data_IF_922680262620
#
_entry.id   IF_922680262620
#
_cell.length_a   1.000
_cell.length_b   1.000
_cell.length_c   1.000
_cell.angle_alpha   90.00
_cell.angle_beta   90.00
_cell.angle_gamma   90.00
#
_symmetry.space_group_name_H-M   'P 1'
#
loop_
_entity.id
_entity.type
_entity.pdbx_description
1 polymer ?
#
# COMPACT_ATOMS: atom_id res chain seq x y z
N UNK A 1 -17.94 6.21 4.36
CA UNK A 1 -17.37 5.11 3.75
C UNK A 1 -17.27 5.48 2.46
N UNK A 2 -15.89 5.61 1.47
CA UNK A 2 -16.07 5.67 0.43
C UNK A 2 -15.62 4.41 -0.37
N UNK A 3 -16.66 4.37 -1.62
CA UNK A 3 -16.14 2.80 -2.16
C UNK A 3 -14.69 3.39 -2.55
N UNK A 4 -14.12 2.40 -2.31
CA UNK A 4 -12.93 1.92 -3.48
C UNK A 4 -13.21 1.64 -5.33
N UNK A 5 -13.16 2.81 -5.82
CA UNK A 5 -13.19 2.83 -6.99
C UNK A 5 -11.58 2.56 -7.80
N UNK A 6 -12.40 1.18 -8.83
CA UNK A 6 -11.15 0.69 -9.51
C UNK A 6 -10.81 -0.72 -9.42
N UNK A 7 -11.13 -1.80 -10.29
CA UNK A 7 -10.53 -3.24 -9.98
C UNK A 7 -10.67 -3.76 -8.71
N UNK A 8 -11.53 -3.76 -7.89
CA UNK A 8 -11.53 -4.30 -6.67
C UNK A 8 -12.39 -5.40 -7.50
N UNK A 9 -11.69 -6.28 -5.96
CA UNK A 9 -12.19 -8.16 -6.14
C UNK A 9 -13.83 -8.03 -6.19
N UNK A 10 -14.51 -6.97 -5.80
CA UNK A 10 -15.65 -6.99 -5.94
C UNK A 10 -16.13 -6.76 -7.67
N UNK A 11 -15.66 -6.43 -8.18
CA UNK A 11 -16.31 -5.91 -10.04
C UNK A 11 -15.90 -7.33 -11.06
N UNK A 12 -14.61 -8.01 -10.46
CA UNK A 12 -14.28 -8.99 -11.59
C UNK A 12 -14.81 -10.16 -11.37
N UNK A 13 -15.57 -10.67 -10.65
CA UNK A 13 -16.28 -12.04 -10.09
C UNK A 13 -17.38 -11.89 -9.28
N UNK A 14 -17.84 -12.34 -9.56
CA UNK A 14 -19.40 -12.95 -8.85
C UNK A 14 -19.38 -14.17 -7.72
N UNK A 15 -18.26 -14.87 -7.53
CA UNK A 15 -17.85 -16.04 -6.63
C UNK A 15 -17.05 -16.92 -7.40
N UNK A 16 -17.34 -17.77 -8.57
CA UNK A 16 -16.82 -18.84 -9.03
C UNK A 16 -16.76 -18.17 -10.31
N UNK A 17 -17.19 -17.35 -11.25
CA UNK A 17 -16.54 -17.07 -12.16
C UNK A 17 -14.62 -16.87 -12.28
N UNK A 18 -14.35 -17.33 -13.53
CA UNK A 18 -12.94 -17.88 -14.07
C UNK A 18 -12.50 -16.05 -14.44
N UNK A 19 -11.68 -15.20 -13.92
CA UNK A 19 -11.44 -14.14 -14.32
C UNK A 19 -9.84 -14.35 -15.12
N UNK A 20 -10.73 -13.73 -16.69
CA UNK A 20 -9.37 -13.66 -17.79
C UNK A 20 -9.20 -12.25 -17.69
N UNK A 21 -7.23 -12.15 -17.35
CA UNK A 21 -6.63 -10.81 -17.68
C UNK A 21 -7.04 -10.06 -18.05
N UNK A 22 -7.86 -10.46 -19.79
CA UNK A 22 -8.72 -9.38 -20.26
C UNK A 22 -9.64 -8.82 -20.07
N UNK A 23 -10.04 -9.26 -19.69
CA UNK A 23 -11.46 -8.39 -18.36
C UNK A 23 -11.16 -7.15 -17.91
N UNK A 24 -9.88 -7.49 -17.00
CA UNK A 24 -9.54 -6.26 -16.35
C UNK A 24 -9.30 -5.05 -17.30
N UNK A 25 -9.16 -5.22 -18.35
CA UNK A 25 -8.24 -4.40 -19.99
C UNK A 25 -9.73 -3.63 -19.92
N UNK A 26 -10.68 -4.12 -20.18
CA UNK A 26 -12.28 -3.87 -20.63
C UNK A 26 -12.69 -2.61 -19.40
N UNK A 27 -12.55 -3.16 -17.84
CA UNK A 27 -13.31 -2.08 -16.96
C UNK A 27 -11.93 -1.19 -16.91
N UNK A 28 -11.45 -0.84 -16.99
CA UNK A 28 -10.43 0.21 -17.45
C UNK A 28 -11.13 1.33 -18.49
N UNK A 29 -11.18 0.78 -19.64
CA UNK A 29 -11.51 1.76 -20.69
C UNK A 29 -13.02 2.51 -20.08
N UNK A 30 -13.77 1.51 -19.81
CA UNK A 30 -14.92 2.42 -19.17
C UNK A 30 -15.24 2.80 -18.17
N UNK A 31 -14.14 2.99 -17.04
CA UNK A 31 -14.45 3.46 -15.81
C UNK A 31 -14.53 5.12 -15.60
N UNK A 32 -14.90 5.84 -14.70
CA UNK A 32 -14.92 6.59 -14.19
C UNK A 32 -13.89 7.65 -14.08
N UNK A 33 -12.62 7.14 -13.60
CA UNK A 33 -11.13 7.75 -13.01
C UNK A 33 -10.63 7.45 -13.82
N UNK A 34 -10.14 7.58 -15.05
CA UNK A 34 -9.50 6.60 -16.06
C UNK A 34 -7.80 6.98 -15.81
N UNK A 35 -7.24 7.93 -15.05
CA UNK A 35 -6.03 8.44 -15.09
C UNK A 35 -5.22 7.43 -13.68
N UNK A 36 -4.19 6.88 -14.96
CA UNK A 36 -2.92 6.46 -13.84
C UNK A 36 -2.31 7.08 -13.07
N UNK A 37 -1.58 6.67 -11.97
CA UNK A 37 -0.17 7.57 -11.55
C UNK A 37 0.39 8.08 -12.54
N UNK A 38 0.93 7.12 -13.61
CA UNK A 38 1.97 7.61 -14.31
C UNK A 38 1.71 8.89 -14.78
N UNK A 39 0.23 8.98 -15.38
CA UNK A 39 -0.28 10.20 -16.17
C UNK A 39 -0.70 11.11 -15.36
N UNK A 40 -0.67 11.24 -14.01
CA UNK A 40 -0.73 11.94 -12.87
C UNK A 40 0.37 12.97 -13.01
N UNK A 41 1.31 11.89 -12.73
CA UNK A 41 2.56 12.10 -12.76
C UNK A 41 3.56 13.12 -13.66
N UNK A 42 3.09 12.44 -15.28
CA UNK A 42 3.51 13.15 -16.18
C UNK A 42 3.11 14.66 -16.24
N UNK A 43 1.05 14.59 -15.92
CA UNK A 43 0.86 15.82 -16.14
C UNK A 43 1.11 16.60 -15.18
N UNK A 44 1.45 16.42 -13.95
CA UNK A 44 2.34 18.22 -13.34
C UNK A 44 3.68 18.30 -13.03
N UNK A 45 4.06 18.71 -14.41
CA UNK A 45 5.27 19.59 -14.47
C UNK A 45 6.16 20.02 -13.85
N UNK A 46 4.95 20.95 -13.43
CA UNK A 46 5.42 22.37 -12.59
C UNK A 46 5.74 22.42 -11.11
N UNK A 47 5.95 21.22 -10.68
CA UNK A 47 5.95 20.80 -9.31
C UNK A 47 7.29 20.39 -9.34
N UNK A 48 8.40 20.86 -8.40
CA UNK A 48 9.42 20.00 -8.10
C UNK A 48 9.06 18.82 -6.60
N UNK A 49 9.42 17.62 -7.11
CA UNK A 49 9.68 16.60 -6.25
C UNK A 49 11.02 16.49 -5.59
N UNK A 50 11.82 17.09 -5.61
CA UNK A 50 13.16 17.39 -5.20
C UNK A 50 12.93 17.24 -3.68
N UNK A 51 13.51 16.25 -2.54
CA UNK A 51 13.74 16.10 -1.36
C UNK A 51 14.77 17.38 -0.68
N UNK A 52 14.28 18.58 0.32
CA UNK A 52 14.60 19.27 0.89
C UNK A 52 15.16 18.14 2.15
N UNK A 53 16.80 18.26 2.26
CA UNK A 53 16.95 17.60 3.77
C UNK A 53 17.82 18.20 4.53
N UNK A 54 17.57 18.70 5.98
CA UNK A 54 18.73 19.20 6.55
C UNK A 54 18.99 18.45 7.80
N UNK A 55 19.77 18.64 8.97
CA UNK A 55 19.95 17.71 9.94
C UNK A 55 18.91 17.22 10.79
N UNK A 56 17.95 17.95 11.03
CA UNK A 56 16.80 17.58 11.83
C UNK A 56 15.06 17.03 10.83
N UNK A 57 14.96 17.82 9.85
CA UNK A 57 14.22 17.00 8.99
C UNK A 57 14.56 17.02 7.27
N UNK A 58 13.59 16.21 7.16
CA UNK A 58 13.11 15.59 5.47
C UNK A 58 11.61 16.34 4.88
N UNK A 59 11.98 16.71 4.33
CA UNK A 59 10.77 16.80 3.64
C UNK A 59 10.50 17.62 1.97
N UNK A 60 9.39 17.40 1.09
CA UNK A 60 8.88 17.42 0.05
C UNK A 60 8.03 16.71 -0.83
N UNK A 61 7.12 17.02 -1.50
CA UNK A 61 6.02 16.17 -2.11
C UNK A 61 6.12 15.05 -2.42
N UNK A 62 5.03 14.34 -2.40
CA UNK A 62 4.71 13.18 -2.80
C UNK A 62 3.16 12.47 -3.21
N UNK A 63 2.79 11.92 -4.10
CA UNK A 63 1.99 11.30 -4.13
C UNK A 63 1.12 10.35 -3.10
N UNK A 64 -0.15 10.07 -2.20
CA UNK A 64 -0.13 9.05 -0.88
C UNK A 64 -1.58 8.57 -1.94
N UNK A 65 -1.83 7.17 -2.17
CA UNK A 65 -2.87 6.20 -2.20
C UNK A 65 -3.59 6.33 -1.09
N UNK A 66 -4.29 6.82 -1.46
CA UNK A 66 -5.98 6.77 -0.86
C UNK A 66 -7.28 6.13 -1.97
N UNK A 67 -8.12 6.29 -1.68
CA UNK A 67 -9.32 6.47 -2.62
C UNK A 67 -8.98 6.93 -4.31
N UNK A 68 -8.36 7.87 -4.20
CA UNK A 68 -7.42 8.65 -5.70
C UNK A 68 -6.04 9.25 -5.19
N UNK A 69 -5.39 9.06 -6.04
CA UNK A 69 -3.85 9.84 -5.96
C UNK A 69 -4.24 11.38 -5.19
N UNK A 70 -3.41 11.77 -4.12
CA UNK A 70 -3.79 12.80 -3.77
C UNK A 70 -2.26 13.15 -3.27
N UNK A 71 -1.86 14.35 -3.94
CA UNK A 71 -0.63 15.03 -3.54
C UNK A 71 -0.71 15.42 -2.04
N UNK A 72 0.91 15.36 -1.54
CA UNK A 72 0.22 15.66 -0.15
C UNK A 72 1.96 16.12 -0.05
N UNK A 73 2.24 17.22 0.91
CA UNK A 73 3.41 17.71 1.42
C UNK A 73 4.22 16.83 2.83
N UNK A 74 5.27 16.13 2.52
CA UNK A 74 5.37 15.47 3.73
C UNK A 74 6.52 16.43 4.36
N UNK A 75 6.69 16.54 5.76
CA UNK A 75 8.09 16.84 6.78
C UNK A 75 8.03 15.54 7.63
N UNK A 76 9.13 15.12 7.51
CA UNK A 76 9.73 14.30 8.75
C UNK A 76 10.70 14.61 9.67
N UNK A 77 10.30 14.22 10.83
CA UNK A 77 11.68 14.44 11.75
C UNK A 77 12.37 13.62 12.34
N UNK A 78 13.94 13.57 11.94
CA UNK A 78 14.52 12.85 11.96
C UNK A 78 14.51 12.25 13.78
N UNK A 79 14.83 12.95 14.49
CA UNK A 79 14.59 12.63 16.01
C UNK A 79 13.86 11.68 16.38
N UNK A 80 12.40 12.53 15.94
CA UNK A 80 11.26 11.86 16.77
C UNK A 80 10.45 10.91 16.49
N UNK A 81 11.11 10.01 15.04
CA UNK A 81 10.49 10.15 13.48
C UNK A 81 9.22 10.30 13.66
N UNK A 82 8.72 11.83 13.61
CA UNK A 82 7.38 12.25 13.35
C UNK A 82 7.33 12.41 12.18
N UNK A 83 6.39 12.13 10.84
CA UNK A 83 5.61 12.71 10.00
C UNK A 83 4.57 13.24 10.06
N UNK A 84 4.91 14.52 9.53
CA UNK A 84 3.66 15.62 9.64
C UNK A 84 3.35 15.32 7.92
N UNK A 85 1.96 14.77 7.53
CA UNK A 85 1.38 14.73 6.27
C UNK A 85 0.22 16.17 5.78
N UNK A 86 -0.39 16.64 4.78
CA UNK A 86 -0.65 18.00 4.85
C UNK A 86 -1.17 18.21 2.90
N UNK A 87 -2.51 17.76 2.57
CA UNK A 87 -2.50 17.97 1.38
C UNK A 87 -2.17 19.44 0.86
N UNK A 88 -1.55 19.02 -0.49
CA UNK A 88 -0.78 20.29 -1.42
C UNK A 88 -1.59 21.32 -1.76
N UNK A 89 -3.34 21.56 -1.60
CA UNK A 89 -3.97 22.54 -2.01
C UNK A 89 -4.43 23.11 -0.30
N UNK A 90 -4.06 22.46 0.71
CA UNK A 90 -4.16 23.29 1.53
C UNK A 90 -2.75 24.16 2.10
N UNK A 91 -1.85 23.73 1.29
CA UNK A 91 -0.68 25.32 1.19
C UNK A 91 -0.31 26.07 0.73
N UNK A 92 -1.26 25.87 -0.53
CA UNK A 92 -1.16 27.18 -0.70
C UNK A 92 -2.49 28.61 -0.82
N UNK A 93 -2.77 28.21 0.20
CA UNK A 93 -3.95 28.82 0.92
C UNK A 93 -3.89 29.63 1.96
N UNK A 94 -2.85 29.43 2.73
CA UNK A 94 -2.01 30.08 3.89
C UNK A 94 -1.66 31.59 3.81
N UNK A 95 -1.17 31.94 2.94
CA UNK A 95 -0.87 33.43 2.82
C UNK A 95 -2.06 34.36 3.53
N UNK A 96 -1.66 35.32 4.52
CA UNK A 96 -2.78 36.31 4.69
C UNK A 96 -3.41 37.25 3.95
N UNK A 97 -4.28 36.77 3.08
CA UNK A 97 -4.21 38.27 2.51
C UNK A 97 -5.44 39.07 3.50
N UNK A 98 -4.46 40.19 4.17
CA UNK A 98 -5.17 41.09 4.36
C UNK A 98 -5.79 41.82 3.25
N UNK A 99 -7.40 41.24 2.88
CA UNK A 99 -8.15 42.59 1.72
C UNK A 99 -9.18 42.16 2.59
N UNK A 100 -9.76 42.79 2.84
CA UNK A 100 -11.41 43.15 3.49
C UNK A 100 -12.10 42.93 1.71
N UNK A 101 -12.79 42.13 2.17
CA UNK A 101 -13.67 41.52 0.86
C UNK A 101 -15.24 41.45 1.71
N UNK A 102 -16.13 42.80 1.28
CA UNK A 102 -16.91 42.66 1.36
C UNK A 102 -17.95 41.57 0.82
N UNK A 103 -19.03 41.84 2.32
CA UNK A 103 -20.01 40.83 2.61
C UNK A 103 -21.15 41.00 1.29
N UNK A 104 -21.38 39.82 0.68
CA UNK A 104 -22.50 39.62 -0.19
C UNK A 104 -22.77 38.62 0.51
N UNK A 105 -24.70 38.84 0.70
CA UNK A 105 -25.43 38.51 1.38
C UNK A 105 -26.16 37.11 0.81
N UNK A 106 -26.18 36.08 2.09
CA UNK A 106 -26.49 34.50 1.56
C UNK A 106 -27.77 34.68 0.95
N UNK A 107 -27.50 33.71 -0.08
CA UNK A 107 -28.38 33.27 -1.19
C UNK A 107 -29.07 31.86 -0.62
N UNK A 108 -30.43 31.47 -0.62
CA UNK A 108 -31.18 30.25 -0.38
C UNK A 108 -30.86 28.96 -0.07
N UNK A 109 -29.84 28.42 0.03
CA UNK A 109 -29.20 27.10 -0.53
C UNK A 109 -30.27 26.40 0.68
N UNK A 110 -30.65 25.65 0.58
CA UNK A 110 -31.83 24.35 1.41
C UNK A 110 -30.96 23.41 2.63
N UNK A 111 -31.28 24.05 3.87
CA UNK A 111 -30.22 23.61 4.96
C UNK A 111 -30.49 21.88 4.98
N UNK A 112 -31.24 21.30 3.93
CA UNK A 112 -30.53 19.87 3.69
C UNK A 112 -29.01 19.84 2.90
N UNK A 113 -29.16 20.46 2.02
CA UNK A 113 -27.62 21.00 1.50
C UNK A 113 -26.70 21.01 2.31
N UNK A 114 -26.96 22.08 3.27
CA UNK A 114 -26.24 22.16 4.29
C UNK A 114 -25.65 20.89 5.14
N UNK A 115 -26.75 20.48 5.54
CA UNK A 115 -26.32 19.42 6.23
C UNK A 115 -25.95 17.96 6.08
N UNK A 116 -25.98 17.87 4.50
CA UNK A 116 -25.14 17.02 3.37
C UNK A 116 -23.90 17.40 3.54
N UNK A 117 -23.11 18.97 3.21
CA UNK A 117 -22.75 19.43 3.13
C UNK A 117 -21.20 19.32 4.58
N UNK A 118 -22.28 18.97 5.88
CA UNK A 118 -21.98 19.08 7.38
C UNK A 118 -21.65 17.94 7.16
N UNK A 119 -21.69 16.38 6.75
CA UNK A 119 -22.05 15.39 6.78
C UNK A 119 -21.03 14.77 6.03
N UNK A 120 -20.12 15.62 4.78
CA UNK A 120 -19.11 15.70 4.74
C UNK A 120 -17.85 16.32 5.33
N UNK A 121 -17.90 15.53 6.28
CA UNK A 121 -17.05 16.39 7.47
C UNK A 121 -15.43 16.71 6.55
N UNK A 122 -15.63 17.89 7.01
CA UNK A 122 -14.45 18.14 5.73
C UNK A 122 -12.72 18.05 6.76
N UNK A 123 -12.22 16.90 6.97
CA UNK A 123 -11.53 16.61 7.67
C UNK A 123 -10.07 16.24 7.65
N UNK A 124 -10.10 17.34 6.28
CA UNK A 124 -8.06 17.51 6.04
C UNK A 124 -7.64 18.42 5.87
N UNK A 125 -8.15 19.65 6.93
CA UNK A 125 -7.64 20.73 6.52
C UNK A 125 -6.21 21.34 8.24
N UNK A 126 -6.14 19.92 8.54
CA UNK A 126 -5.20 20.42 9.45
C UNK A 126 -4.10 18.97 9.16
N UNK A 127 -2.92 19.57 9.49
CA UNK A 127 -2.01 18.33 8.91
C UNK A 127 -2.32 16.91 9.61
N UNK A 128 -1.97 15.97 9.32
CA UNK A 128 -1.78 15.10 10.42
C UNK A 128 -0.63 14.57 10.50
N UNK A 129 -0.55 14.26 11.87
CA UNK A 129 0.78 14.07 12.69
C UNK A 129 1.08 12.38 12.68
N UNK A 130 2.18 11.95 12.79
CA UNK A 130 1.99 10.49 12.55
C UNK A 130 3.66 9.66 13.17
N UNK A 131 3.37 8.51 13.94
CA UNK A 131 5.22 7.95 13.95
C UNK A 131 5.77 7.57 13.47
N UNK A 132 6.71 7.43 12.50
CA UNK A 132 6.62 6.09 11.68
C UNK A 132 7.60 5.38 12.28
N UNK A 133 7.13 3.92 12.60
CA UNK A 133 7.73 3.14 12.75
C UNK A 133 8.34 2.06 11.86
N UNK A 134 8.33 2.00 10.81
CA UNK A 134 8.83 1.52 9.68
C UNK A 134 8.78 2.37 8.54
N UNK A 135 10.00 2.10 7.50
CA UNK A 135 9.42 2.90 6.13
C UNK A 135 10.39 1.43 5.48
N UNK A 136 9.47 1.35 3.89
CA UNK A 136 9.90 0.51 2.37
C UNK A 136 10.06 0.63 1.57
N UNK A 137 11.02 0.12 0.29
CA UNK A 137 10.67 0.40 -1.05
C UNK A 137 9.69 -0.18 -1.24
N UNK A 138 8.62 0.01 -2.01
CA UNK A 138 7.14 -0.16 -2.33
C UNK A 138 7.64 -0.93 -3.64
N UNK A 139 6.91 -0.31 -4.83
CA UNK A 139 7.06 -0.96 -6.46
C UNK A 139 7.47 0.65 -7.30
N UNK A 140 8.01 0.24 -8.41
CA UNK A 140 8.31 1.21 -9.40
C UNK A 140 7.56 0.59 -10.86
N UNK A 141 6.22 1.79 -11.42
CA UNK A 141 5.73 1.82 -12.66
C UNK A 141 6.43 2.49 -12.98
N UNK A 142 5.67 1.98 -14.55
CA UNK A 142 6.21 2.33 -15.64
C UNK A 142 8.18 2.83 -16.16
N UNK A 143 9.23 1.56 -15.35
CA UNK A 143 10.54 1.85 -15.62
C UNK A 143 10.81 1.00 -16.96
N UNK A 144 11.51 2.37 -17.36
CA UNK A 144 12.07 1.36 -18.92
C UNK A 144 13.64 0.92 -18.57
N UNK A 145 13.75 0.11 -19.39
CA UNK A 145 15.24 -0.14 -19.22
C UNK A 145 15.62 0.84 -20.02
N UNK A 146 15.24 1.61 -20.57
CA UNK A 146 16.27 2.80 -21.22
C UNK A 146 16.30 3.66 -20.90
N UNK A 147 15.73 4.02 -19.36
CA UNK A 147 15.45 5.27 -19.09
C UNK A 147 14.85 4.82 -17.70
N UNK A 148 16.00 4.16 -16.75
CA UNK A 148 15.81 3.63 -15.56
C UNK A 148 15.18 4.60 -14.23
N UNK A 149 15.37 5.61 -14.26
CA UNK A 149 14.79 7.21 -12.97
C UNK A 149 13.49 7.31 -13.76
N UNK A 150 12.79 7.58 -14.97
CA UNK A 150 11.72 7.74 -15.33
C UNK A 150 10.61 6.55 -15.07
N UNK A 151 9.75 7.31 -14.31
CA UNK A 151 8.64 6.14 -13.55
C UNK A 151 8.09 6.74 -12.52
N UNK A 152 7.28 6.08 -12.10
CA UNK A 152 6.79 6.05 -10.50
C UNK A 152 6.87 5.63 -9.61
N UNK A 153 7.69 5.96 -8.63
CA UNK A 153 8.85 5.66 -7.69
C UNK A 153 7.86 4.85 -6.37
N UNK A 154 7.63 3.77 -5.69
CA UNK A 154 6.56 3.95 -4.19
C UNK A 154 7.78 3.73 -3.15
N UNK A 155 7.02 4.22 -2.05
CA UNK A 155 7.61 3.93 -1.02
C UNK A 155 6.62 3.82 0.01
N UNK A 156 6.82 2.65 1.14
CA UNK A 156 5.75 2.84 1.99
C UNK A 156 5.90 2.65 3.34
N UNK A 157 5.42 3.25 4.37
CA UNK A 157 5.71 3.63 5.47
C UNK A 157 4.38 2.67 6.43
N UNK A 158 5.23 2.19 7.59
CA UNK A 158 3.99 2.17 8.99
C UNK A 158 4.07 2.96 9.71
N UNK A 159 3.24 3.22 10.00
CA UNK A 159 3.53 4.32 10.68
C UNK A 159 1.79 4.38 12.73
N UNK A 160 1.90 4.82 13.48
CA UNK A 160 1.35 4.59 14.36
C UNK A 160 0.97 6.28 14.29
N UNK A 161 -0.55 6.23 14.51
CA UNK A 161 -1.37 7.75 14.61
C UNK A 161 -2.07 7.63 15.99
N UNK A 162 -0.82 8.42 16.48
CA UNK A 162 -1.50 8.68 18.02
C UNK A 162 -2.64 9.12 18.90
N UNK A 163 -3.49 9.61 17.63
CA UNK A 163 -4.83 10.33 18.08
C UNK A 163 -5.65 9.17 17.55
N UNK A 164 -5.84 8.14 17.23
CA UNK A 164 -6.67 6.90 16.85
C UNK A 164 -6.13 5.70 17.90
N UNK A 165 -4.86 6.09 18.28
CA UNK A 165 -4.02 4.50 18.89
C UNK A 165 -4.26 3.47 18.19
N UNK A 166 -3.95 3.89 16.77
CA UNK A 166 -3.76 2.36 15.03
C UNK A 166 -2.93 2.83 14.72
N UNK A 167 -2.18 1.50 13.95
CA UNK A 167 -1.44 1.41 13.40
C UNK A 167 -1.77 1.51 11.67
N UNK A 168 -1.00 2.22 10.94
CA UNK A 168 -1.67 2.21 9.66
C UNK A 168 -0.70 2.35 8.68
N UNK A 169 -1.11 1.80 7.64
CA UNK A 169 -0.03 1.84 6.39
C UNK A 169 -0.34 2.62 5.17
N UNK A 170 0.89 3.24 4.80
CA UNK A 170 0.74 4.59 3.98
C UNK A 170 1.22 4.16 2.66
N UNK A 171 1.05 4.29 1.72
CA UNK A 171 1.60 4.06 0.21
C UNK A 171 1.56 5.48 -0.59
N UNK A 172 2.93 5.82 -0.70
CA UNK A 172 3.33 7.00 -1.38
C UNK A 172 4.17 6.79 -3.02
N UNK A 173 3.81 7.69 -3.70
CA UNK A 173 4.92 7.93 -4.93
C UNK A 173 5.47 8.85 -5.41
N UNK A 174 6.66 8.64 -5.97
CA UNK A 174 7.58 10.23 -6.28
C UNK A 174 7.88 9.88 -7.63
N UNK A 175 8.25 10.73 -8.30
CA UNK A 175 8.93 10.91 -10.13
C UNK A 175 10.29 9.81 -10.60
N UNK A 176 10.83 10.06 -9.57
CA UNK A 176 12.26 9.22 -9.48
C UNK A 176 12.66 8.49 -8.46
N UNK A 177 13.82 7.28 -8.40
CA UNK A 177 13.99 6.71 -7.69
C UNK A 177 14.50 7.27 -6.54
N UNK A 178 16.04 8.04 -7.24
CA UNK A 178 16.74 8.92 -6.09
C UNK A 178 15.90 9.88 -5.13
N UNK A 179 14.75 10.14 -5.64
CA UNK A 179 13.53 10.88 -4.33
C UNK A 179 13.18 9.81 -3.46
N UNK A 180 12.67 8.66 -3.78
CA UNK A 180 12.46 7.72 -3.22
C UNK A 180 13.54 6.84 -2.25
N UNK A 181 14.74 6.72 -2.64
CA UNK A 181 15.63 6.38 -1.60
C UNK A 181 15.93 7.19 -0.56
N UNK A 182 16.04 8.66 -1.15
CA UNK A 182 16.00 9.89 0.26
C UNK A 182 14.97 9.57 1.27
N UNK A 183 13.65 9.77 0.80
CA UNK A 183 12.77 9.40 1.96
C UNK A 183 12.98 7.67 2.77
N UNK A 184 13.25 6.93 1.78
CA UNK A 184 13.42 5.89 2.38
C UNK A 184 14.53 5.77 3.46
N UNK A 185 15.51 6.08 2.87
CA UNK A 185 17.24 6.33 3.64
C UNK A 185 16.64 7.08 4.55
N UNK A 186 16.34 8.09 4.98
CA UNK A 186 15.59 8.87 5.89
C UNK A 186 15.24 8.68 7.28
N UNK A 187 13.97 7.99 7.02
CA UNK A 187 12.79 7.09 7.55
C UNK A 187 13.76 6.17 7.90
N UNK A 188 14.17 5.16 7.43
CA UNK A 188 14.98 3.91 7.82
C UNK A 188 15.90 3.93 8.54
N UNK A 189 16.88 4.89 8.39
CA UNK A 189 17.67 5.01 9.45
C UNK A 189 17.46 6.06 10.69
N UNK A 190 16.10 6.64 10.93
CA UNK A 190 15.73 7.35 12.24
C UNK A 190 15.02 6.34 12.77
N UNK A 191 14.27 5.58 12.35
CA UNK A 191 13.54 4.64 13.14
C UNK A 191 14.36 3.96 13.59
N UNK A 192 15.66 3.14 12.47
CA UNK A 192 16.88 2.09 13.67
C UNK A 192 17.50 2.85 14.52
N UNK A 193 17.46 4.31 14.40
CA UNK A 193 18.60 4.68 15.39
C UNK A 193 17.53 4.83 16.77
N UNK A 194 16.28 5.39 16.57
CA UNK A 194 15.43 5.62 17.60
C UNK A 194 15.38 4.15 18.33
N UNK A 195 15.36 2.70 17.65
CA UNK A 195 15.18 1.24 18.00
C UNK A 195 16.29 1.21 18.63
N UNK A 196 17.66 1.36 18.67
CA UNK A 196 18.69 1.16 19.26
C UNK A 196 18.85 1.89 20.41
N UNK A 197 18.39 3.07 20.32
CA UNK A 197 18.18 4.17 21.63
C UNK A 197 17.73 3.69 22.83
N UNK A 198 16.17 3.58 22.29
CA UNK A 198 15.11 3.27 23.29
C UNK A 198 15.25 1.76 23.26
N UNK A 199 15.82 0.83 24.38
CA UNK A 199 15.15 -0.64 24.69
C UNK A 199 14.30 -0.48 25.33
N UNK A 200 12.61 0.31 25.48
CA UNK A 200 12.14 0.31 26.00
C UNK A 200 10.68 0.82 25.26
N UNK A 201 10.56 -0.36 24.60
CA UNK A 201 9.11 -0.76 24.00
C UNK A 201 8.99 -1.97 25.36
N UNK A 202 8.96 -1.62 26.67
CA UNK A 202 8.40 -2.72 27.78
C UNK A 202 6.52 -2.71 27.90
N UNK A 203 6.62 -3.72 27.43
CA UNK A 203 4.91 -4.33 27.02
C UNK A 203 4.47 -5.39 26.09
N UNK A 204 5.25 -5.25 24.83
CA UNK A 204 4.92 -5.71 23.82
C UNK A 204 5.86 -7.05 23.41
N UNK A 205 5.28 -7.85 23.79
CA UNK A 205 6.38 -9.75 23.55
C UNK A 205 5.90 -9.73 21.99
N UNK A 206 7.22 -9.14 21.95
CA UNK A 206 7.80 -9.02 20.18
C UNK A 206 7.82 -10.67 19.85
N UNK A 207 8.67 -11.15 20.79
CA UNK A 207 8.81 -12.73 20.12
C UNK A 207 7.31 -13.30 20.24
N UNK A 208 6.37 -13.61 21.23
CA UNK A 208 4.92 -13.71 21.09
C UNK A 208 4.08 -13.51 19.73
N UNK A 209 4.62 -11.92 19.28
CA UNK A 209 3.92 -11.68 17.57
C UNK A 209 4.87 -12.34 16.77
N UNK A 210 6.09 -12.66 16.75
CA UNK A 210 6.53 -12.85 15.99
C UNK A 210 6.39 -14.59 16.33
N UNK A 211 5.75 -15.31 16.83
CA UNK A 211 5.68 -16.66 17.33
C UNK A 211 4.52 -17.15 16.76
N UNK A 212 3.16 -15.82 16.88
CA UNK A 212 1.60 -15.93 16.00
C UNK A 212 1.72 -15.75 14.58
N UNK A 213 2.79 -14.85 14.15
CA UNK A 213 2.87 -14.73 13.08
C UNK A 213 3.60 -16.41 12.32
N UNK A 214 4.29 -16.64 12.68
CA UNK A 214 4.70 -18.38 11.94
C UNK A 214 3.87 -19.50 11.75
N UNK A 215 2.86 -19.21 12.85
CA UNK A 215 2.24 -20.26 13.48
C UNK A 215 0.93 -20.01 12.46
N UNK A 216 0.85 -18.72 11.33
CA UNK A 216 -0.03 -18.97 10.77
C UNK A 216 0.28 -19.20 9.04
N UNK A 217 1.31 -18.18 9.08
CA UNK A 217 2.37 -17.68 7.93
C UNK A 217 3.41 -19.51 7.06
N UNK A 218 3.51 -19.79 8.53
CA UNK A 218 4.18 -21.56 8.09
C UNK A 218 3.82 -22.57 8.31
N UNK A 219 3.09 -23.38 8.07
CA UNK A 219 2.36 -24.55 8.56
C UNK A 219 3.24 -25.50 9.39
N UNK A 220 3.01 -25.27 10.85
CA UNK A 220 4.02 -25.75 11.79
C UNK A 220 5.56 -25.53 11.12
N UNK A 221 5.98 -24.51 11.10
CA UNK A 221 7.13 -24.64 11.06
C UNK A 221 7.68 -24.88 9.27
N UNK A 222 6.98 -25.24 8.64
CA UNK A 222 7.47 -25.67 6.75
C UNK A 222 7.64 -24.31 6.60
N UNK A 223 7.79 -24.05 4.89
CA UNK A 223 8.00 -23.20 4.45
C UNK A 223 7.17 -21.77 4.88
N UNK A 224 7.51 -20.39 4.02
CA UNK A 224 6.24 -19.76 4.26
C UNK A 224 5.51 -19.77 3.00
N UNK A 225 4.25 -19.36 3.69
CA UNK A 225 2.88 -19.48 2.83
C UNK A 225 2.54 -18.60 2.16
N UNK A 226 3.04 -18.15 0.70
CA UNK A 226 2.65 -17.16 -0.06
C UNK A 226 1.29 -17.16 -0.21
N UNK A 227 0.56 -18.19 -0.45
CA UNK A 227 -1.31 -17.91 -0.22
C UNK A 227 -1.68 -18.22 0.97
N UNK A 228 -2.11 -17.47 2.10
CA UNK A 228 -3.06 -17.43 3.39
C UNK A 228 -3.76 -18.86 3.20
N UNK A 229 -3.40 -19.51 4.14
CA UNK A 229 -4.67 -20.52 4.24
C UNK A 229 -5.07 -20.40 5.56
N UNK A 230 -6.41 -20.63 4.76
CA UNK A 230 -7.51 -19.65 6.25
C UNK A 230 -7.81 -20.72 7.24
N UNK A 231 -7.77 -22.02 7.47
CA UNK A 231 -7.34 -22.81 8.47
C UNK A 231 -6.82 -22.57 9.50
N UNK A 232 -5.79 -21.95 9.10
CA UNK A 232 -4.44 -21.62 9.98
C UNK A 232 -4.48 -20.02 10.56
N UNK A 233 -4.80 -18.84 9.51
CA UNK A 233 -5.31 -17.59 9.60
C UNK A 233 -6.21 -17.27 9.93
N UNK A 234 -7.55 -17.91 9.58
CA UNK A 234 -8.96 -17.34 10.29
C UNK A 234 -8.94 -17.42 11.83
N UNK A 235 -8.73 -18.51 12.18
CA UNK A 235 -8.70 -18.61 14.21
C UNK A 235 -8.00 -17.95 14.59
N UNK A 236 -7.31 -16.83 13.83
CA UNK A 236 -6.18 -16.17 14.97
C UNK A 236 -6.93 -14.62 14.32
N UNK A 237 -7.56 -14.34 13.39
CA UNK A 237 -8.41 -13.00 12.78
C UNK A 237 -9.06 -12.54 14.02
N UNK A 238 -9.00 -11.10 14.19
CA UNK A 238 -10.33 -10.03 14.40
C UNK A 238 -10.99 -10.35 13.35
N UNK A 239 -12.69 -9.82 14.32
CA UNK A 239 -13.95 -9.61 13.46
C UNK A 239 -13.60 -8.51 12.64
N UNK A 240 -12.95 -7.65 12.58
CA UNK A 240 -12.27 -6.38 11.83
C UNK A 240 -11.14 -6.75 10.96
N UNK A 241 -10.46 -7.90 11.13
CA UNK A 241 -9.65 -8.22 9.58
C UNK A 241 -9.78 -8.05 8.56
N UNK A 242 -8.83 -7.83 7.47
CA UNK A 242 -8.62 -7.25 6.24
C UNK A 242 -7.14 -7.77 5.95
N UNK A 243 -7.15 -8.29 4.54
CA UNK A 243 -6.09 -8.21 3.91
C UNK A 243 -6.38 -7.42 2.76
N UNK A 244 -5.16 -6.61 2.29
CA UNK A 244 -4.52 -5.44 1.91
C UNK A 244 -3.85 -5.97 0.74
N UNK A 245 -3.81 -6.30 -0.50
CA UNK A 245 -2.76 -6.60 -1.78
C UNK A 245 -2.74 -5.67 -2.55
N UNK A 246 -1.28 -5.06 -2.42
CA UNK A 246 -0.65 -4.28 -2.47
C UNK A 246 0.45 -4.42 -4.37
N UNK A 247 -0.53 -4.86 -5.28
CA UNK A 247 -0.01 -4.91 -5.93
C UNK A 247 -0.61 -4.20 -7.32
N UNK A 248 -0.10 -3.93 -8.72
CA UNK A 248 -0.63 -3.08 -9.61
C UNK A 248 -2.37 -3.29 -10.03
N UNK A 249 -2.91 -2.20 -10.14
CA UNK A 249 -4.34 -2.26 -10.00
C UNK A 249 -4.87 -3.06 -11.36
N UNK A 250 -3.77 -3.64 -12.08
CA UNK A 250 -4.01 -4.65 -13.34
C UNK A 250 -3.89 -6.20 -12.89
N UNK A 251 -3.58 -6.28 -11.46
CA UNK A 251 -3.71 -7.93 -10.94
C UNK A 251 -4.87 -8.08 -10.46
N UNK A 252 -5.57 -9.26 -10.89
CA UNK A 252 -7.01 -9.52 -10.24
C UNK A 252 -7.05 -9.66 -9.10
N UNK A 253 -6.07 -10.38 -8.28
CA UNK A 253 -6.25 -10.31 -6.70
C UNK A 253 -5.81 -8.61 -6.13
N UNK A 254 -5.96 -7.61 -6.46
CA UNK A 254 -5.66 -6.39 -6.17
C UNK A 254 -6.75 -5.74 -5.49
N UNK A 255 -6.78 -4.93 -3.92
CA UNK A 255 -7.30 -4.74 -2.82
C UNK A 255 -7.59 -5.14 -2.22
N UNK A 256 -8.65 -4.55 -1.37
CA UNK A 256 -8.98 -4.74 0.29
C UNK A 256 -9.96 -5.78 0.14
N UNK A 257 -9.97 -6.95 1.38
CA UNK A 257 -10.33 -8.29 1.52
C UNK A 257 -11.12 -8.42 2.92
N UNK A 258 -12.14 -8.43 3.48
CA UNK A 258 -12.18 -8.77 5.18
C UNK A 258 -12.87 -10.24 5.27
N UNK A 259 -11.96 -10.33 6.45
CA UNK A 259 -12.66 -11.41 7.12
C UNK A 259 -12.51 -12.77 5.97
N UNK A 260 -12.86 -13.90 6.64
CA UNK A 260 -13.09 -15.42 6.47
C UNK A 260 -12.89 -15.67 4.57
N UNK A 261 -14.26 -14.65 4.46
CA UNK A 261 -14.86 -14.46 3.16
C UNK A 261 -13.79 -13.84 2.01
N UNK A 262 -13.15 -12.96 2.64
CA UNK A 262 -11.98 -12.16 2.20
C UNK A 262 -10.66 -12.78 1.57
N UNK A 263 -10.14 -13.69 2.58
CA UNK A 263 -9.31 -14.46 2.93
C UNK A 263 -9.35 -15.52 1.57
N UNK A 264 -10.22 -16.12 1.32
CA UNK A 264 -11.01 -17.43 0.89
C UNK A 264 -11.05 -16.49 -0.79
N UNK A 265 -11.29 -15.55 -1.27
CA UNK A 265 -11.82 -14.43 -2.39
C UNK A 265 -10.60 -14.23 -2.78
N UNK A 266 -9.23 -13.73 -1.84
CA UNK A 266 -8.00 -13.43 -2.40
C UNK A 266 -7.36 -14.70 -2.72
N UNK A 267 -6.98 -15.91 -1.86
CA UNK A 267 -6.54 -16.92 -2.75
C UNK A 267 -6.98 -17.47 -3.62
N UNK A 268 -8.33 -17.52 -4.21
CA UNK A 268 -8.52 -18.12 -4.96
C UNK A 268 -8.48 -17.42 -5.93
N UNK A 269 -8.57 -15.71 -6.64
CA UNK A 269 -8.43 -14.88 -7.55
C UNK A 269 -6.62 -15.33 -7.57
N UNK A 270 -6.11 -15.43 -6.23
CA UNK A 270 -4.49 -15.55 -6.56
C UNK A 270 -3.87 -16.78 -7.77
N UNK A 271 -4.79 -18.01 -7.08
CA UNK A 271 -4.58 -19.26 -7.67
C UNK A 271 -5.04 -19.44 -9.03
N UNK A 272 -6.12 -18.75 -9.48
CA UNK A 272 -6.61 -18.50 -10.63
C UNK A 272 -5.45 -17.89 -11.79
N UNK A 273 -4.34 -17.10 -11.09
CA UNK A 273 -3.53 -16.02 -12.11
C UNK A 273 -2.09 -16.63 -12.13
N UNK A 274 -1.85 -17.46 -10.49
CA UNK A 274 -0.56 -17.98 -10.58
C UNK A 274 -0.12 -18.81 -10.09
N UNK A 275 0.45 -19.25 -10.29
CA UNK A 275 1.31 -20.70 -9.06
C UNK A 275 3.15 -20.38 -8.55
N UNK A 276 2.89 -20.36 -7.36
CA UNK A 276 3.76 -20.62 -6.01
C UNK A 276 4.84 -21.22 -6.78
N UNK A 277 6.11 -21.72 -6.89
CA UNK A 277 6.84 -22.48 -7.32
C UNK A 277 8.00 -22.78 -6.21
N UNK A 278 8.22 -21.71 -5.55
CA UNK A 278 9.08 -21.46 -4.67
C UNK A 278 9.45 -20.12 -3.44
N UNK A 279 9.51 -20.66 -2.64
CA UNK A 279 9.50 -19.44 -1.81
C UNK A 279 11.19 -19.80 -0.82
N UNK A 280 11.94 -18.49 -0.96
CA UNK A 280 13.20 -18.24 -0.22
C UNK A 280 12.70 -16.67 0.86
N UNK A 281 12.59 -17.67 2.07
CA UNK A 281 11.85 -16.51 3.83
C UNK A 281 13.92 -15.75 4.00
N UNK A 282 13.41 -14.59 3.84
CA UNK A 282 14.77 -13.49 3.74
C UNK A 282 14.74 -13.43 5.88
N UNK A 283 13.65 -12.96 6.12
CA UNK A 283 13.66 -12.30 7.52
C UNK A 283 12.04 -12.25 8.18
N UNK A 284 12.33 -12.52 9.65
CA UNK A 284 10.51 -12.40 9.99
C UNK A 284 11.07 -10.92 11.22
N UNK A 285 10.45 -10.51 11.51
CA UNK A 285 10.76 -8.85 12.23
C UNK A 285 9.44 -8.52 12.85
N UNK A 286 9.25 -8.79 14.65
CA UNK A 286 8.12 -7.72 14.85
C UNK A 286 8.64 -6.44 15.37
N UNK A 287 7.92 -5.38 14.90
CA UNK A 287 8.36 -4.09 15.50
C UNK A 287 6.90 -3.86 16.17
N UNK A 288 7.13 -3.33 17.27
CA UNK A 288 6.01 -3.30 18.21
C UNK A 288 4.90 -4.02 17.76
N UNK A 289 3.85 -3.69 17.58
CA UNK A 289 2.29 -4.11 16.67
C UNK A 289 2.13 -4.59 15.73
N UNK A 290 3.28 -4.36 15.00
CA UNK A 290 3.15 -5.18 13.35
C UNK A 290 4.47 -6.42 13.54
N UNK A 291 3.96 -7.11 12.64
CA UNK A 291 5.38 -7.85 12.33
C UNK A 291 5.19 -7.96 10.74
N UNK A 292 7.10 -8.22 10.21
CA UNK A 292 7.42 -7.98 8.82
C UNK A 292 7.53 -9.30 8.54
N UNK A 293 7.23 -9.65 7.38
CA UNK A 293 8.03 -10.66 6.52
C UNK A 293 8.00 -10.36 5.37
N UNK A 294 10.09 -10.74 5.23
CA UNK A 294 10.47 -10.69 4.03
C UNK A 294 10.30 -12.01 3.28
N UNK A 295 10.36 -12.06 2.23
CA UNK A 295 10.33 -13.56 1.07
C UNK A 295 10.95 -13.04 -0.45
N UNK A 296 11.32 -13.71 -1.15
CA UNK A 296 11.04 -14.10 -2.23
C UNK A 296 10.00 -14.76 -2.98
N UNK A 297 9.39 -14.77 -3.74
CA UNK A 297 8.80 -15.98 -4.31
C UNK A 297 8.58 -16.18 -5.77
N UNK A 298 9.14 -17.31 -6.71
CA UNK A 298 8.68 -17.55 -7.84
C UNK A 298 7.53 -17.85 -8.59
N UNK A 299 7.11 -17.19 -9.42
CA UNK A 299 5.42 -17.11 -9.82
C UNK A 299 5.96 -17.53 -11.18
N UNK A 300 4.86 -18.64 -11.62
CA UNK A 300 4.23 -18.95 -12.68
C UNK A 300 2.91 -18.63 -13.24
N UNK A 301 2.60 -18.09 -14.31
CA UNK A 301 0.91 -18.17 -15.07
C UNK A 301 -0.02 -19.69 -14.95
N UNK A 302 -0.48 -19.71 -14.17
CA UNK A 302 -1.63 -20.81 -13.21
C UNK A 302 -2.43 -21.20 -14.84
N UNK A 303 -1.62 -21.90 -15.60
CA UNK A 303 -2.07 -22.44 -17.11
C UNK A 303 -3.27 -24.10 -16.82
N UNK A 304 -4.54 -24.01 -17.64
CA UNK A 304 -5.33 -25.17 -17.61
C UNK A 304 -4.52 -25.97 -18.23
N UNK A 305 -3.40 -26.76 -17.87
CA UNK A 305 -3.22 -28.20 -18.65
C UNK A 305 -3.24 -28.78 -20.11
N UNK A 306 -4.26 -27.70 -21.09
CA UNK A 306 -4.13 -28.20 -22.44
C UNK A 306 -3.11 -28.05 -23.23
N UNK A 307 -2.16 -27.12 -23.00
CA UNK A 307 -0.99 -26.67 -24.22
C UNK A 307 -0.10 -27.90 -23.82
N UNK A 308 0.00 -28.45 -24.26
CA UNK A 308 1.45 -29.50 -24.67
C UNK A 308 2.44 -28.73 -25.55
N UNK A 309 3.18 -27.76 -24.79
CA UNK A 309 4.69 -27.35 -25.70
C UNK A 309 5.81 -28.00 -24.85
N UNK A 310 6.40 -28.71 -25.33
CA UNK A 310 7.59 -29.06 -24.12
C UNK A 310 8.86 -27.62 -23.84
N UNK A 311 8.62 -26.80 -23.67
CA UNK A 311 8.59 -25.89 -23.09
C UNK A 311 8.29 -25.58 -21.68
N UNK A 312 9.63 -25.36 -21.16
CA UNK A 312 8.97 -24.77 -19.30
C UNK A 312 8.46 -23.52 -19.50
N UNK A 313 7.28 -23.48 -19.11
CA UNK A 313 6.75 -21.81 -19.14
C UNK A 313 7.49 -21.08 -18.36
N UNK A 314 6.91 -19.58 -18.55
CA UNK A 314 8.15 -18.58 -18.03
C UNK A 314 8.13 -18.43 -16.63
N UNK A 315 8.38 -18.22 -15.81
CA UNK A 315 8.73 -18.17 -14.36
C UNK A 315 9.43 -16.83 -13.88
N UNK A 316 8.61 -16.40 -13.04
CA UNK A 316 9.51 -15.26 -12.74
C UNK A 316 9.85 -14.87 -10.97
N UNK A 317 11.15 -14.52 -10.39
CA UNK A 317 11.29 -14.75 -9.10
C UNK A 317 10.84 -12.90 -8.52
N UNK A 318 10.24 -12.62 -7.27
CA UNK A 318 9.72 -11.34 -7.05
C UNK A 318 9.88 -11.24 -5.46
N UNK A 319 10.37 -10.05 -5.64
CA UNK A 319 10.81 -9.52 -3.76
C UNK A 319 9.03 -9.30 -3.20
N UNK A 320 8.95 -9.79 -2.18
CA UNK A 320 7.63 -9.71 -1.70
C UNK A 320 7.91 -9.16 -0.17
N UNK A 321 6.58 -8.63 0.66
CA UNK A 321 6.71 -8.46 2.32
C UNK A 321 5.35 -8.41 2.52
N UNK A 322 4.76 -8.85 3.54
CA UNK A 322 3.76 -9.41 3.98
C UNK A 322 4.16 -8.59 5.74
N UNK A 323 2.97 -7.58 5.88
CA UNK A 323 2.99 -6.46 7.21
C UNK A 323 1.82 -7.30 7.53
N UNK A 324 1.70 -7.70 8.98
CA UNK A 324 0.91 -8.61 9.65
C UNK A 324 0.65 -7.51 10.91
N UNK A 325 -0.63 -6.88 11.10
CA UNK A 325 -0.95 -5.63 12.27
C UNK A 325 -1.88 -6.87 13.19
N UNK A 326 -0.88 -6.47 14.31
CA UNK A 326 -1.36 -7.63 15.70
C UNK A 326 -1.87 -6.74 17.10
N UNK A 327 -3.38 -6.74 17.35
CA UNK A 327 -3.48 -6.52 18.45
C UNK A 327 -4.53 -7.52 19.30
N UNK A 328 -3.63 -7.61 20.84
CA UNK A 328 -3.87 -8.73 21.71
C UNK A 328 -3.08 -9.48 21.29
N UNK A 329 -3.49 -10.81 21.14
CA UNK A 329 -3.38 -12.49 20.62
C UNK A 329 -4.32 -12.55 19.45
N UNK A 330 -4.68 -11.17 18.64
CA UNK A 330 -5.41 -11.35 17.58
C UNK A 330 -4.64 -10.44 16.34
N UNK A 331 -4.83 -11.18 15.19
CA UNK A 331 -4.19 -10.65 13.90
C UNK A 331 -5.72 -9.70 13.22
N UNK A 332 -5.16 -8.59 13.24
CA UNK A 332 -6.11 -7.47 12.69
C UNK A 332 -5.88 -6.91 11.47
N UNK A 333 -4.86 -7.30 10.81
CA UNK A 333 -4.49 -7.12 9.60
C UNK A 333 -3.48 -7.57 8.23
N UNK A 334 -3.56 -8.52 7.25
CA UNK A 334 -1.99 -8.46 6.57
C UNK A 334 -2.44 -7.53 5.09
N UNK A 335 -1.19 -6.66 5.07
CA UNK A 335 -0.97 -6.04 3.68
C UNK A 335 0.38 -6.71 3.25
N UNK A 336 -0.08 -7.42 2.05
CA UNK A 336 0.59 -7.95 1.30
C UNK A 336 1.65 -6.89 -0.23
N UNK A 337 2.53 -6.81 -0.15
CA UNK A 337 3.58 -6.08 -1.05
C UNK A 337 4.23 -6.83 -2.23
N UNK A 338 4.02 -7.04 -3.41
CA UNK A 338 4.95 -7.91 -4.33
C UNK A 338 5.53 -6.85 -5.14
N UNK A 339 6.89 -6.53 -5.00
CA UNK A 339 7.56 -5.31 -5.18
C UNK A 339 7.86 -5.24 -6.72
N UNK A 340 8.18 -6.26 -7.17
CA UNK A 340 8.78 -6.62 -8.69
C UNK A 340 7.27 -7.31 -9.29
N UNK A 341 5.83 -6.32 -9.11
CA UNK A 341 5.21 -7.04 -9.67
C UNK A 341 5.04 -6.44 -11.24
N UNK A 342 5.60 -5.63 -12.06
CA UNK A 342 6.01 -5.58 -13.47
C UNK A 342 6.19 -6.92 -14.15
N UNK A 343 7.14 -7.70 -13.30
CA UNK A 343 7.38 -8.80 -14.11
C UNK A 343 6.35 -9.79 -14.09
N UNK A 344 5.15 -10.00 -12.83
CA UNK A 344 3.70 -10.46 -13.08
C UNK A 344 3.10 -9.91 -14.20
N UNK A 345 2.88 -8.45 -14.34
CA UNK A 345 2.25 -7.81 -15.44
C UNK A 345 3.14 -8.71 -16.67
N UNK A 346 3.51 -8.81 -16.92
CA UNK A 346 4.66 -9.50 -18.06
C UNK A 346 3.67 -10.54 -18.14
N UNK A 347 3.98 -11.11 -17.62
CA UNK A 347 3.71 -13.07 -17.44
C UNK A 347 2.12 -13.13 -17.65
N UNK A 348 1.57 -12.29 -17.10
CA UNK A 348 -0.03 -12.13 -17.05
C UNK A 348 -0.87 -11.79 -18.59
N UNK A 349 -0.03 -10.27 -19.22
CA UNK A 349 -0.18 -9.78 -20.52
C UNK A 349 0.24 -11.17 -21.51
N UNK A 350 -0.85 -11.17 -22.37
CA UNK A 350 -0.16 -12.06 -23.72
C UNK A 350 0.57 -11.15 -24.50
N UNK A 351 1.49 -11.40 -25.37
CA UNK A 351 2.69 -10.21 -26.68
C UNK A 351 1.12 -10.14 -27.78
N UNK A 352 0.90 -9.29 -27.68
CA UNK A 352 0.02 -8.99 -29.30
C UNK A 352 0.78 -7.76 -29.71
#
# INVERSE_FOLDING_TARGET
>A
MEKEGFGSSHNLARGKEAVHPSDMFQSRSQSKFPESILDILQSDASTSFDVAEDDFFVSGYAYQKRSKWAKVLLKFEKSTCQLTLQDAADVQSGSPINGASKATSPSKASMLKQFFMAQKQTWTSRPKKLVVCNARKWIAFGRSLKKPDRGAFGFQIEVFDGHREEDETLTFVTRSDATRMRWFEAMQCAVSRTRMSRNSFSDIDEAANTILVECVAKNRGGPYLVIPDINLLGPMTSASFFLKSEVPEEMPFWGTYHGDQGIIKYASLFKQCLDVLSVEEKSIQAIGYSVIVEFDATFRRSEKIADLDDSEPPAVKCSCTDTYLISGNQIIGLTRTIADSEKLLQLLCDDE
#
